data_IF_328647275524
#
_entry.id   IF_328647275524
#
_cell.length_a   1.000
_cell.length_b   1.000
_cell.length_c   1.000
_cell.angle_alpha   90.00
_cell.angle_beta   90.00
_cell.angle_gamma   90.00
#
_symmetry.space_group_name_H-M   'P 1'
#
loop_
_entity.id
_entity.type
_entity.pdbx_description
1 polymer ?
#
# COMPACT_ATOMS: atom_id res chain seq x y z
N UNK A 1 0.40 -20.83 16.86
CA UNK A 1 1.38 -19.90 17.34
C UNK A 1 2.34 -19.69 15.92
N UNK A 2 2.21 -18.75 15.31
CA UNK A 2 3.47 -18.08 14.30
C UNK A 2 4.61 -18.42 14.57
N UNK A 3 4.83 -18.67 13.16
CA UNK A 3 6.71 -18.84 13.05
C UNK A 3 7.19 -17.77 12.73
N UNK A 4 8.76 -17.45 12.56
CA UNK A 4 9.52 -16.51 11.91
C UNK A 4 9.12 -17.09 10.25
N UNK A 5 9.07 -15.82 9.66
CA UNK A 5 9.12 -16.14 8.12
C UNK A 5 10.23 -15.07 7.43
N UNK A 6 10.74 -15.83 6.42
CA UNK A 6 11.07 -14.76 5.21
C UNK A 6 10.45 -14.11 3.92
N UNK A 7 9.78 -13.49 3.63
CA UNK A 7 8.93 -13.51 2.74
C UNK A 7 10.04 -12.37 1.24
N UNK A 8 10.22 -12.70 0.55
CA UNK A 8 10.88 -12.07 -0.51
C UNK A 8 10.06 -11.50 -1.57
N UNK A 9 10.26 -10.28 -2.22
CA UNK A 9 8.70 -9.40 -2.95
C UNK A 9 8.21 -10.00 -4.59
N UNK A 10 9.76 -10.71 -4.81
CA UNK A 10 9.56 -11.30 -6.42
C UNK A 10 8.63 -12.58 -6.30
N UNK A 11 8.37 -13.41 -5.22
CA UNK A 11 7.58 -14.79 -4.54
C UNK A 11 6.27 -13.91 -4.15
N UNK A 12 5.70 -13.07 -4.35
CA UNK A 12 4.30 -12.71 -3.44
C UNK A 12 3.72 -12.67 -4.95
N UNK A 13 2.25 -12.93 -4.79
CA UNK A 13 1.27 -12.50 -5.48
C UNK A 13 0.92 -10.84 -5.39
N UNK A 14 1.02 -10.12 -6.42
CA UNK A 14 0.05 -8.37 -6.44
C UNK A 14 -1.25 -8.87 -6.40
N UNK A 15 -1.51 -7.67 -6.50
CA UNK A 15 -3.17 -7.22 -6.57
C UNK A 15 -2.99 -5.76 -7.28
N UNK A 16 -3.76 -5.19 -8.34
CA UNK A 16 -3.91 -4.43 -9.15
C UNK A 16 -5.30 -4.24 -9.21
N UNK A 17 -6.15 -3.03 -8.90
CA UNK A 17 -7.73 -2.54 -9.65
C UNK A 17 -7.34 -2.90 -11.23
N UNK A 18 -8.31 -3.55 -11.60
CA UNK A 18 -9.00 -3.46 -13.13
C UNK A 18 -8.81 -2.29 -13.54
N UNK A 19 -9.14 -1.04 -12.96
CA UNK A 19 -9.73 0.05 -13.41
C UNK A 19 -7.91 0.71 -13.85
N UNK A 20 -7.15 0.70 -13.46
CA UNK A 20 -6.12 1.19 -13.25
C UNK A 20 -4.79 0.30 -14.51
N UNK A 21 -5.28 -0.44 -15.03
CA UNK A 21 -4.72 -1.53 -15.63
C UNK A 21 -3.07 -2.08 -15.12
N UNK A 22 -2.74 -1.90 -14.40
CA UNK A 22 -1.56 -2.54 -13.46
C UNK A 22 -0.66 -1.42 -13.32
N UNK A 23 -1.38 -0.17 -13.83
CA UNK A 23 -0.38 0.67 -13.27
C UNK A 23 0.41 0.88 -11.76
N UNK A 24 -1.22 0.47 -10.56
CA UNK A 24 -0.74 -0.08 -9.69
C UNK A 24 -0.76 -1.57 -9.40
N UNK A 25 0.67 -1.98 -8.40
CA UNK A 25 0.50 -3.27 -7.82
C UNK A 25 1.30 -3.12 -6.42
N UNK A 26 -0.08 -3.83 -5.57
CA UNK A 26 0.46 -4.03 -4.29
C UNK A 26 0.66 -6.10 -4.11
N UNK A 27 1.55 -5.97 -3.13
CA UNK A 27 2.07 -7.23 -2.28
C UNK A 27 2.11 -7.07 -1.54
N UNK A 28 1.24 -8.21 -0.51
CA UNK A 28 1.39 -8.23 0.58
C UNK A 28 2.07 -8.94 1.39
N UNK A 29 3.08 -8.44 2.03
CA UNK A 29 4.47 -9.17 2.19
C UNK A 29 4.57 -10.10 4.14
N UNK A 30 3.83 -9.01 4.78
CA UNK A 30 3.46 -9.41 6.35
C UNK A 30 1.94 -9.40 6.49
N UNK A 31 1.04 -10.52 6.88
CA UNK A 31 -0.62 -9.94 6.81
C UNK A 31 -0.66 -11.84 7.69
N UNK A 32 -2.03 -11.57 8.03
CA UNK A 32 -2.49 -12.39 9.08
C UNK A 32 -2.48 -14.11 7.99
N UNK A 33 -2.87 -13.96 6.55
CA UNK A 33 -3.13 -14.73 5.85
C UNK A 33 -1.60 -15.60 5.66
N UNK A 34 -0.99 -15.03 4.98
CA UNK A 34 0.40 -15.65 4.38
C UNK A 34 1.39 -15.96 5.17
N UNK A 35 1.48 -14.98 6.25
CA UNK A 35 2.71 -15.41 7.02
C UNK A 35 2.24 -15.40 8.89
N UNK A 36 0.93 -15.42 9.00
CA UNK A 36 0.33 -15.44 10.08
C UNK A 36 0.76 -14.44 11.02
N UNK A 37 0.71 -13.38 10.82
CA UNK A 37 0.71 -12.02 11.58
C UNK A 37 -0.25 -11.52 12.34
N UNK A 38 -0.71 -11.44 13.55
CA UNK A 38 -1.59 -10.71 13.95
C UNK A 38 -1.37 -9.28 14.72
N UNK A 39 -0.38 -8.62 14.14
CA UNK A 39 -0.19 -7.59 14.46
C UNK A 39 0.01 -6.39 13.54
N UNK A 40 0.95 -6.95 12.64
CA UNK A 40 1.07 -6.03 11.79
C UNK A 40 1.39 -6.58 10.78
N UNK A 41 1.35 -4.86 9.49
CA UNK A 41 1.06 -5.32 7.67
C UNK A 41 2.03 -4.72 7.73
N UNK A 42 2.74 -5.27 6.18
CA UNK A 42 3.67 -4.50 5.31
C UNK A 42 3.59 -4.98 4.26
N UNK A 43 2.92 -3.69 3.32
CA UNK A 43 2.64 -3.90 2.30
C UNK A 43 3.60 -3.36 0.94
N UNK A 44 4.24 -4.13 -0.11
CA UNK A 44 5.15 -3.57 -1.31
C UNK A 44 4.31 -2.79 -2.48
N UNK A 45 4.19 -1.59 -2.52
CA UNK A 45 3.70 -0.94 -3.72
C UNK A 45 5.04 -0.57 -4.50
N UNK A 46 4.32 -0.81 -5.91
CA UNK A 46 4.71 -0.08 -7.03
C UNK A 46 3.47 0.65 -8.01
N UNK A 47 4.27 1.80 -8.30
CA UNK A 47 3.10 2.90 -9.27
C UNK A 47 4.32 3.27 -10.03
N UNK A 48 3.03 3.36 -11.29
CA UNK A 48 3.75 3.87 -12.46
C UNK A 48 3.96 5.51 -12.55
N UNK A 49 4.78 6.26 -13.37
CA UNK A 49 4.81 7.49 -13.43
C UNK A 49 3.08 7.92 -13.64
N UNK A 50 2.74 9.01 -13.08
CA UNK A 50 1.93 9.64 -13.44
C UNK A 50 0.56 9.28 -12.53
N UNK A 51 0.62 8.42 -11.54
CA UNK A 51 -0.25 7.62 -10.90
C UNK A 51 -0.16 7.63 -9.79
N UNK A 52 -1.27 7.36 -8.94
CA UNK A 52 -1.59 7.21 -7.82
C UNK A 52 -2.00 6.35 -7.48
N UNK A 53 -2.00 5.31 -6.28
CA UNK A 53 -2.99 4.20 -6.00
C UNK A 53 -4.67 4.68 -5.47
N UNK A 54 -5.50 3.62 -5.82
CA UNK A 54 -7.04 3.94 -5.70
C UNK A 54 -7.44 4.70 -6.11
N UNK A 55 -7.14 4.62 -7.35
CA UNK A 55 -7.59 5.76 -8.85
C UNK A 55 -7.22 6.89 -8.48
N UNK A 56 -6.41 7.11 -8.00
CA UNK A 56 -6.14 8.51 -7.39
C UNK A 56 -6.69 9.60 -6.50
N UNK A 57 -7.65 9.08 -5.88
CA UNK A 57 -8.61 9.58 -4.44
C UNK A 57 -7.55 9.67 -3.44
N UNK A 58 -7.74 10.90 -2.81
CA UNK A 58 -7.22 11.18 -1.17
C UNK A 58 -8.31 10.32 -0.86
N UNK A 59 -7.61 9.82 0.81
CA UNK A 59 -8.01 8.99 2.03
C UNK A 59 -7.49 9.15 2.96
N UNK A 60 -8.47 9.03 4.31
CA UNK A 60 -8.29 8.54 5.54
C UNK A 60 -7.92 7.50 5.73
N UNK A 61 -7.37 6.81 6.84
CA UNK A 61 -6.98 5.48 7.52
C UNK A 61 -7.72 5.64 8.85
N UNK A 62 -7.89 4.47 9.43
CA UNK A 62 -8.50 4.48 10.86
C UNK A 62 -7.92 4.29 11.77
N UNK A 63 -6.08 4.09 11.03
CA UNK A 63 -4.91 3.89 11.81
C UNK A 63 -3.64 4.50 11.32
N UNK A 64 -2.46 4.56 12.45
CA UNK A 64 -1.49 5.31 12.21
C UNK A 64 -1.05 4.29 10.93
N UNK A 65 -0.44 5.06 9.92
CA UNK A 65 0.48 4.23 8.87
C UNK A 65 1.46 4.98 8.41
N UNK A 66 2.70 4.10 8.14
CA UNK A 66 3.93 5.09 7.77
C UNK A 66 4.03 3.90 6.39
N UNK A 67 5.06 4.76 5.54
CA UNK A 67 5.35 5.03 4.18
C UNK A 67 7.15 4.68 4.16
N UNK A 68 7.53 4.01 3.32
CA UNK A 68 8.77 4.26 3.25
C UNK A 68 9.35 4.16 2.23
N UNK A 69 9.76 5.18 1.20
CA UNK A 69 10.44 5.12 -0.38
C UNK A 69 11.63 3.97 -0.71
N UNK A 70 11.15 3.12 -1.28
CA UNK A 70 12.47 2.42 -1.52
C UNK A 70 13.26 2.98 -3.17
N UNK A 71 12.63 3.67 -4.03
CA UNK A 71 12.63 3.52 -5.15
C UNK A 71 11.61 4.87 -6.07
N UNK A 72 12.00 5.17 -6.43
CA UNK A 72 11.30 6.41 -7.69
C UNK A 72 11.81 7.98 -6.59
N UNK A 73 10.73 8.75 -7.52
CA UNK A 73 10.39 10.00 -7.12
C UNK A 73 8.83 10.51 -6.97
N UNK A 74 8.09 11.06 -6.31
CA UNK A 74 6.69 11.34 -5.40
C UNK A 74 6.74 12.34 -4.81
N UNK A 75 5.25 12.28 -4.62
CA UNK A 75 4.79 13.58 -4.10
C UNK A 75 3.37 13.16 -2.87
N UNK A 76 3.68 13.75 -1.47
CA UNK A 76 3.02 12.82 -0.61
C UNK A 76 2.37 14.48 -0.51
N UNK A 77 0.61 14.12 -0.71
CA UNK A 77 -0.41 15.30 -0.14
C UNK A 77 -1.20 14.98 0.92
N UNK A 78 -1.26 15.99 1.94
CA UNK A 78 -2.30 15.85 3.06
C UNK A 78 -3.29 16.58 3.29
N UNK A 79 -4.16 16.55 3.68
CA UNK A 79 -5.76 16.81 3.26
C UNK A 79 -5.51 17.95 4.22
N UNK A 80 -5.16 18.04 5.13
CA UNK A 80 -5.09 19.19 6.33
C UNK A 80 -4.04 20.57 6.21
N UNK A 81 -2.49 20.25 4.42
CA UNK A 81 -1.98 20.66 4.54
C UNK A 81 -1.46 21.59 3.16
N UNK A 82 -1.65 22.51 3.22
CA UNK A 82 -1.86 23.32 1.78
C UNK A 82 -0.52 22.92 0.81
N UNK A 83 0.79 22.48 0.73
CA UNK A 83 1.92 22.56 0.65
C UNK A 83 2.22 21.30 0.44
N UNK A 84 2.12 20.44 -0.92
CA UNK A 84 2.95 18.74 -1.14
C UNK A 84 3.91 18.73 -0.37
N UNK A 85 4.42 16.98 -0.17
CA UNK A 85 5.72 17.33 -0.04
C UNK A 85 6.71 15.82 -1.46
N UNK A 86 7.55 16.62 -1.72
CA UNK A 86 8.53 15.78 -2.50
C UNK A 86 8.90 15.06 -1.90
N UNK A 87 8.87 13.23 -2.30
CA UNK A 87 9.52 12.37 -1.37
C UNK A 87 10.20 11.64 -2.72
N UNK A 88 11.23 10.91 -2.10
CA UNK A 88 12.24 10.23 -2.72
C UNK A 88 12.97 9.00 -2.14
N UNK A 89 13.68 8.60 -2.49
CA UNK A 89 14.38 7.01 -1.81
C UNK A 89 15.00 7.41 -0.34
N UNK A 90 14.44 6.26 0.75
CA UNK A 90 15.27 7.01 2.07
C UNK A 90 14.34 7.79 2.79
N UNK A 91 13.23 7.98 2.35
CA UNK A 91 12.32 8.76 2.79
C UNK A 91 11.26 8.15 3.48
N UNK A 92 10.80 8.24 4.88
CA UNK A 92 9.93 8.27 5.86
C UNK A 92 8.54 9.01 5.84
N UNK A 93 7.87 8.43 5.74
CA UNK A 93 6.70 9.02 6.08
C UNK A 93 5.63 8.59 7.09
N UNK A 94 5.35 9.42 8.07
CA UNK A 94 4.04 9.25 8.77
C UNK A 94 2.88 9.93 8.80
N UNK A 95 2.23 8.93 9.16
CA UNK A 95 0.58 9.48 8.35
C UNK A 95 -0.40 9.11 9.99
N UNK A 96 -0.89 10.06 10.59
CA UNK A 96 -1.62 9.68 11.41
C UNK A 96 -3.23 9.54 11.11
N UNK A 97 -3.56 8.20 11.99
CA UNK A 97 -5.26 8.04 11.80
C UNK A 97 -5.94 9.05 11.89
N UNK A 98 -7.20 8.75 10.56
CA UNK A 98 -7.75 9.86 10.08
C UNK A 98 -7.26 11.29 9.22
N UNK A 99 -6.08 11.17 9.06
CA UNK A 99 -5.39 12.24 8.17
C UNK A 99 -5.74 11.53 6.97
N UNK A 100 -6.27 12.45 5.53
CA UNK A 100 -6.56 12.26 4.22
C UNK A 100 -4.96 12.49 3.76
N UNK A 101 -4.85 11.35 2.70
CA UNK A 101 -3.65 11.66 1.80
C UNK A 101 -3.49 10.66 0.59
N UNK A 102 -3.00 11.43 -0.34
CA UNK A 102 -2.60 10.80 -1.72
C UNK A 102 -1.21 10.77 -2.00
N UNK A 103 -0.56 9.74 -2.16
CA UNK A 103 0.96 9.61 -2.81
C UNK A 103 0.48 9.44 -4.35
N UNK A 104 1.40 10.32 -5.25
CA UNK A 104 1.41 10.11 -6.51
C UNK A 104 2.78 10.22 -7.14
N UNK A 105 3.01 9.33 -7.94
CA UNK A 105 4.52 9.28 -8.99
C UNK A 105 4.78 10.43 -9.50
N UNK A 106 5.80 11.37 -9.44
CA UNK A 106 5.85 12.39 -10.21
C UNK A 106 7.20 11.95 -10.69
N UNK A 107 8.07 11.04 -10.91
CA UNK A 107 8.81 10.75 -11.28
C UNK A 107 8.82 10.15 -13.02
N UNK A 108 10.23 9.56 -13.55
CA UNK A 108 9.83 9.05 -14.70
C UNK A 108 10.03 7.46 -14.97
N UNK A 109 10.68 7.00 -13.69
CA UNK A 109 10.78 5.49 -13.28
C UNK A 109 9.48 4.63 -12.13
N UNK A 110 9.01 3.48 -11.97
CA UNK A 110 8.28 2.75 -11.04
C UNK A 110 8.56 3.96 -10.01
N UNK A 111 8.10 3.86 -8.59
CA UNK A 111 7.98 4.18 -7.57
C UNK A 111 7.63 3.17 -6.75
N UNK A 112 8.84 2.90 -5.82
CA UNK A 112 8.49 1.59 -5.27
C UNK A 112 8.42 2.10 -3.47
N UNK A 113 7.51 1.58 -3.04
CA UNK A 113 7.70 1.80 -1.52
C UNK A 113 6.82 1.05 -0.50
N UNK A 114 7.29 0.84 0.87
CA UNK A 114 6.54 0.37 1.88
C UNK A 114 5.40 0.55 2.33
N UNK A 115 3.92 -0.05 2.65
CA UNK A 115 3.46 0.76 3.62
C UNK A 115 3.61 -0.22 4.98
N UNK A 116 2.78 0.33 5.56
CA UNK A 116 3.75 -0.41 7.01
C UNK A 116 2.41 0.05 7.94
N UNK A 117 0.94 -0.92 8.51
CA UNK A 117 0.21 -0.18 9.25
C UNK A 117 -0.13 -1.77 10.62
N UNK A 118 -0.81 -1.10 12.05
CA UNK A 118 -1.19 -2.33 12.49
C UNK A 118 -2.62 -3.11 11.60
N UNK A 119 -2.36 -4.73 12.27
CA UNK A 119 -3.70 -5.40 11.19
C UNK A 119 -4.52 -5.16 12.17
N UNK A 120 -5.93 -4.51 12.10
CA UNK A 120 -7.41 -4.68 12.23
C UNK A 120 -7.69 -5.72 12.96
N UNK A 121 -8.28 -5.67 14.00
CA UNK A 121 -9.23 -6.64 14.67
C UNK A 121 -9.89 -7.53 13.98
N UNK A 122 -10.41 -8.66 13.25
CA UNK A 122 -10.99 -9.50 12.79
C UNK A 122 -12.76 -8.95 12.97
N UNK A 123 -13.26 -8.11 14.49
CA UNK A 123 -14.44 -7.81 14.67
C UNK A 123 -15.06 -6.86 14.10
N UNK A 124 -13.85 -5.78 13.31
CA UNK A 124 -14.63 -4.66 12.84
C UNK A 124 -14.86 -4.92 11.36
N UNK A 125 -15.70 -6.37 11.18
CA UNK A 125 -15.82 -7.14 9.47
C UNK A 125 -15.07 -6.98 8.62
N UNK A 126 -13.33 -7.15 8.90
CA UNK A 126 -12.88 -6.69 7.45
C UNK A 126 -12.24 -8.33 8.10
N UNK A 127 -12.19 -9.28 7.34
CA UNK A 127 -11.42 -10.41 7.84
C UNK A 127 -10.34 -10.33 6.83
N UNK A 128 -9.06 -9.86 7.02
CA UNK A 128 -8.31 -9.51 6.61
C UNK A 128 -7.90 -8.44 5.23
N UNK A 129 -6.65 -8.13 4.71
CA UNK A 129 -6.48 -7.51 4.06
C UNK A 129 -7.28 -7.38 2.50
N UNK A 130 -6.98 -8.92 2.23
CA UNK A 130 -8.27 -9.03 0.64
C UNK A 130 -9.28 -8.53 0.51
N UNK A 131 -10.74 -8.52 2.23
CA UNK A 131 -11.42 -8.08 2.46
C UNK A 131 -11.47 -6.31 2.62
N UNK A 132 -10.65 -5.72 2.69
CA UNK A 132 -10.42 -4.74 3.24
C UNK A 132 -9.57 -4.22 1.39
N UNK A 133 -9.48 -4.86 0.79
CA UNK A 133 -9.27 -4.56 -0.56
C UNK A 133 -10.14 -4.61 -1.80
N UNK A 134 -10.96 -5.72 -1.15
CA UNK A 134 -12.79 -5.32 -1.93
C UNK A 134 -13.43 -4.47 -1.69
N UNK A 135 -13.62 -3.85 -0.32
CA UNK A 135 -14.28 -2.60 0.13
C UNK A 135 -13.61 -1.79 -0.72
N UNK A 136 -12.81 -1.17 -0.50
CA UNK A 136 -11.98 -0.17 -1.00
C UNK A 136 -12.04 0.04 -2.38
N UNK A 137 -12.00 -0.97 -3.43
CA UNK A 137 -11.41 -1.87 -5.12
C UNK A 137 -12.88 -2.17 -5.47
N UNK A 138 -13.81 -2.70 -4.33
CA UNK A 138 -14.81 -3.51 -5.34
C UNK A 138 -14.65 -5.12 -5.14
N UNK A 139 -15.18 -5.32 -6.15
CA UNK A 139 -14.53 -6.97 -6.79
C UNK A 139 -13.58 -6.96 -8.14
N UNK A 140 -13.37 -5.72 -8.39
CA UNK A 140 -12.68 -5.44 -9.69
C UNK A 140 -11.21 -5.08 -9.65
N UNK A 141 -10.57 -5.79 -8.76
CA UNK A 141 -9.46 -6.19 -8.79
C UNK A 141 -8.61 -7.54 -9.28
N UNK A 142 -7.77 -7.35 -10.03
CA UNK A 142 -6.99 -8.61 -10.64
C UNK A 142 -5.62 -8.89 -9.38
N UNK A 143 -5.41 -10.61 -9.43
CA UNK A 143 -4.05 -10.69 -9.15
C UNK A 143 -3.32 -10.45 -10.20
N UNK A 144 -1.83 -10.10 -9.72
CA UNK A 144 -0.60 -9.86 -10.27
C UNK A 144 0.34 -11.02 -10.02
N UNK A 145 0.58 -11.81 -11.48
CA UNK A 145 1.55 -12.78 -10.88
C UNK A 145 3.16 -12.49 -10.05
N UNK A 146 3.37 -13.26 -9.10
CA UNK A 146 4.46 -13.10 -8.45
C UNK A 146 5.91 -12.86 -9.73
N UNK A 147 6.27 -11.90 -9.12
CA UNK A 147 7.70 -11.50 -10.41
C UNK A 147 8.48 -12.26 -10.53
N UNK A 148 9.21 -12.62 -11.27
CA UNK A 148 9.84 -13.81 -11.67
C UNK A 148 11.62 -13.18 -11.44
#
# INVERSE_FOLDING_TARGET
>A
MSKPRVVQVDQVEGFSPESMGGSYVSRLLIESEGVGSSRLMVVHATLKPGTSPGEGAAHPAPYDEAYYILRGQGRMEFGDEDEPHDVGPDTAIFIPAGVVHKITNTGTQDLEFLTLWPLLPAEEGVNGVYDERKRLWGTNFRRVVARS
#
